data_IF_725583568298
#
_entry.id   IF_725583568298
#
_cell.length_a   1.000
_cell.length_b   1.000
_cell.length_c   1.000
_cell.angle_alpha   90.00
_cell.angle_beta   90.00
_cell.angle_gamma   90.00
#
_symmetry.space_group_name_H-M   'P 1'
#
loop_
_entity.id
_entity.type
_entity.pdbx_description
1 polymer ?
#
# COMPACT_ATOMS: atom_id res chain seq x y z
N UNK A 1 -12.88 7.84 16.80
CA UNK A 1 -13.00 9.14 15.97
C UNK A 1 -11.63 9.43 16.09
N UNK A 2 -11.51 10.39 14.87
CA UNK A 2 -10.27 11.50 14.32
C UNK A 2 -10.59 13.22 14.94
N UNK A 3 -9.53 13.17 15.50
CA UNK A 3 -9.51 14.63 15.73
C UNK A 3 -8.53 15.37 14.84
N UNK A 4 -8.54 16.16 14.19
CA UNK A 4 -7.33 17.13 13.05
C UNK A 4 -7.56 18.20 13.73
N UNK A 5 -6.33 18.52 13.98
CA UNK A 5 -5.94 20.08 14.47
C UNK A 5 -4.89 20.81 13.87
N UNK A 6 -4.88 22.05 13.06
CA UNK A 6 -4.30 22.39 12.68
C UNK A 6 -3.61 23.81 13.44
N UNK A 7 -2.37 23.58 13.72
CA UNK A 7 -1.69 24.65 14.65
C UNK A 7 -1.51 25.83 14.12
N UNK A 8 -1.94 26.83 13.96
CA UNK A 8 -1.74 28.05 13.28
C UNK A 8 -0.15 28.71 13.86
N UNK A 9 0.09 28.53 15.05
CA UNK A 9 1.61 29.16 16.14
C UNK A 9 2.62 28.31 15.49
N UNK A 10 2.29 26.78 15.58
CA UNK A 10 3.53 26.01 14.72
C UNK A 10 3.83 25.60 13.77
N UNK A 11 2.73 25.75 12.87
CA UNK A 11 2.49 25.69 11.46
C UNK A 11 2.62 23.81 11.15
N UNK A 12 1.75 23.22 12.05
CA UNK A 12 1.23 22.01 12.23
C UNK A 12 0.54 21.35 12.18
N UNK A 13 0.31 20.24 11.66
CA UNK A 13 -1.06 19.33 11.71
C UNK A 13 -0.81 18.16 12.37
N UNK A 14 -1.83 18.36 13.81
CA UNK A 14 -1.97 16.82 14.37
C UNK A 14 -3.23 16.35 13.94
N UNK A 15 -3.19 14.97 13.85
CA UNK A 15 -4.33 13.93 14.25
C UNK A 15 -4.35 12.91 15.04
N UNK A 16 -5.31 13.42 16.10
CA UNK A 16 -5.83 12.60 17.19
C UNK A 16 -6.88 11.39 16.74
N UNK A 17 -5.82 10.07 17.34
CA UNK A 17 -6.85 8.90 17.31
C UNK A 17 -7.62 8.73 18.52
N UNK A 18 -8.97 9.02 18.86
CA UNK A 18 -9.29 9.42 19.95
C UNK A 18 -10.54 7.80 20.06
N UNK A 19 -10.60 7.04 21.17
CA UNK A 19 -11.98 6.72 21.22
C UNK A 19 -12.76 7.67 21.57
N UNK A 20 -14.05 7.12 21.50
CA UNK A 20 -15.46 7.38 21.32
C UNK A 20 -16.02 8.42 22.87
N UNK A 21 -15.85 7.00 23.69
CA UNK A 21 -15.80 7.23 24.95
C UNK A 21 -14.74 8.20 25.99
N UNK A 22 -13.89 8.79 25.18
CA UNK A 22 -12.84 10.09 25.83
C UNK A 22 -13.24 11.02 25.26
N UNK A 23 -13.64 11.09 24.44
CA UNK A 23 -13.82 12.85 23.82
C UNK A 23 -15.18 13.62 25.01
N UNK A 24 -15.95 12.34 25.56
CA UNK A 24 -16.77 12.82 26.18
C UNK A 24 -18.14 13.81 25.47
N UNK A 25 -18.84 15.08 25.92
CA UNK A 25 -19.81 15.57 25.21
C UNK A 25 -19.05 16.79 24.65
N UNK A 26 -18.18 17.36 24.71
CA UNK A 26 -17.38 18.40 24.16
C UNK A 26 -15.62 17.96 23.83
N UNK A 27 -15.55 18.14 22.50
CA UNK A 27 -14.11 17.92 21.58
C UNK A 27 -13.44 19.26 22.48
N UNK A 28 -13.59 20.32 22.57
CA UNK A 28 -12.88 21.88 22.85
C UNK A 28 -12.04 21.34 24.56
N UNK A 29 -12.93 20.75 25.22
CA UNK A 29 -13.01 20.24 26.56
C UNK A 29 -12.12 19.54 26.61
N UNK A 30 -11.74 18.15 25.77
CA UNK A 30 -10.58 17.48 25.98
C UNK A 30 -9.13 17.87 24.99
N UNK A 31 -9.47 18.62 24.03
CA UNK A 31 -8.45 19.76 23.61
C UNK A 31 -7.70 20.01 24.59
N UNK A 32 -8.82 20.98 25.40
CA UNK A 32 -7.68 21.72 26.56
C UNK A 32 -7.48 21.22 27.48
N UNK A 33 -8.03 19.88 27.82
CA UNK A 33 -7.39 18.97 28.87
C UNK A 33 -5.86 18.62 28.45
N UNK A 34 -5.71 18.14 27.30
CA UNK A 34 -4.57 17.58 26.57
C UNK A 34 -3.60 19.08 26.31
N UNK A 35 -3.85 20.14 26.60
CA UNK A 35 -2.57 21.87 26.38
C UNK A 35 -2.42 22.00 25.22
N UNK A 36 -3.97 21.83 24.56
CA UNK A 36 -4.38 22.65 23.16
C UNK A 36 -4.81 23.89 23.35
N UNK A 37 -4.14 24.91 23.29
CA UNK A 37 -4.58 26.51 22.82
C UNK A 37 -5.53 26.78 22.48
N UNK A 38 -7.14 26.79 22.31
CA UNK A 38 -7.89 26.98 21.70
C UNK A 38 -7.87 28.12 20.38
N UNK A 39 -6.85 29.53 21.10
CA UNK A 39 -7.41 30.57 20.36
C UNK A 39 -6.10 30.33 19.34
N UNK A 40 -5.09 29.27 19.44
CA UNK A 40 -3.82 29.09 18.18
C UNK A 40 -4.42 28.17 17.52
N UNK A 41 -5.56 27.85 17.62
CA UNK A 41 -5.81 26.60 16.59
C UNK A 41 -6.67 26.29 15.91
N UNK A 42 -7.10 25.49 14.98
CA UNK A 42 -8.18 25.59 14.43
C UNK A 42 -8.49 23.42 14.17
N UNK A 43 -9.41 23.03 14.24
CA UNK A 43 -9.90 21.43 14.64
C UNK A 43 -11.38 21.03 14.25
N UNK A 44 -11.30 19.71 13.54
CA UNK A 44 -12.09 19.28 13.26
C UNK A 44 -12.36 17.82 13.58
N UNK A 45 -13.70 17.50 14.07
CA UNK A 45 -13.44 15.70 14.44
C UNK A 45 -14.79 15.39 13.31
N UNK A 46 -13.90 14.05 12.77
CA UNK A 46 -14.42 13.41 12.21
C UNK A 46 -14.50 11.28 12.30
N UNK A 47 -16.00 11.12 12.22
CA UNK A 47 -16.22 9.33 11.96
C UNK A 47 -15.41 8.69 11.45
N UNK A 48 -14.33 8.62 11.07
CA UNK A 48 -13.04 8.15 9.77
C UNK A 48 -12.17 6.88 10.54
N UNK A 49 -12.22 6.13 9.63
CA UNK A 49 -10.96 5.87 10.09
C UNK A 49 -9.31 6.22 9.93
N UNK A 50 -9.20 6.90 8.63
CA UNK A 50 -8.74 7.56 8.35
C UNK A 50 -8.87 9.21 7.86
N UNK A 51 -8.04 9.80 7.15
CA UNK A 51 -8.26 11.44 7.04
C UNK A 51 -7.93 11.63 5.61
N UNK A 52 -8.97 12.15 4.82
CA UNK A 52 -9.01 12.22 2.84
C UNK A 52 -7.99 13.37 3.16
N UNK A 53 -7.28 13.40 2.16
CA UNK A 53 -6.70 14.38 2.06
C UNK A 53 -6.38 14.62 0.37
N UNK A 54 -6.66 15.63 -0.21
CA UNK A 54 -6.34 15.58 -1.75
C UNK A 54 -4.89 16.94 -1.99
N UNK A 55 -4.56 16.23 -2.58
CA UNK A 55 -3.08 17.53 -2.95
C UNK A 55 -3.44 17.85 -4.32
N UNK A 56 -3.32 19.15 -4.35
CA UNK A 56 -3.48 19.94 -5.69
C UNK A 56 -2.31 20.58 -6.30
N UNK A 57 -2.20 20.43 -7.16
CA UNK A 57 -0.85 21.20 -7.97
C UNK A 57 -1.33 21.92 -8.81
N UNK A 58 -0.95 23.69 -9.04
CA UNK A 58 -1.41 24.50 -9.40
C UNK A 58 -0.23 25.07 -10.71
N UNK A 59 -0.05 24.63 -12.05
CA UNK A 59 0.95 25.40 -12.83
C UNK A 59 0.38 25.96 -13.84
N UNK A 60 1.38 26.76 -15.09
CA UNK A 60 1.36 27.17 -15.87
C UNK A 60 1.92 26.27 -17.14
N UNK A 61 1.18 25.85 -17.85
CA UNK A 61 1.67 25.35 -19.33
C UNK A 61 2.93 26.00 -20.25
N UNK A 62 3.82 25.49 -20.04
CA UNK A 62 4.82 26.10 -21.07
C UNK A 62 4.85 26.55 -22.03
N UNK A 63 3.84 25.47 -23.08
CA UNK A 63 3.98 25.81 -24.56
C UNK A 63 2.96 26.61 -24.93
N UNK A 64 1.62 26.71 -24.13
CA UNK A 64 0.90 27.23 -24.24
C UNK A 64 0.06 28.46 -23.49
N UNK A 65 0.61 28.31 -22.10
CA UNK A 65 0.51 29.46 -21.22
C UNK A 65 -0.52 29.62 -20.42
N UNK A 66 -1.56 27.75 -20.68
CA UNK A 66 -2.56 27.77 -19.75
C UNK A 66 -2.29 27.79 -18.99
N UNK A 67 -3.06 27.92 -17.80
CA UNK A 67 -3.47 27.27 -16.57
C UNK A 67 -3.23 25.99 -16.02
N UNK A 68 -2.58 24.85 -15.50
CA UNK A 68 -3.04 23.41 -15.68
C UNK A 68 -3.39 23.34 -13.82
N UNK A 69 -4.07 22.21 -13.55
CA UNK A 69 -4.70 21.91 -12.36
C UNK A 69 -4.10 20.15 -12.31
N UNK A 70 -3.76 19.54 -11.35
CA UNK A 70 -3.60 18.14 -11.34
C UNK A 70 -4.27 18.05 -9.42
N UNK A 71 -4.72 17.24 -9.67
CA UNK A 71 -5.50 16.28 -8.43
C UNK A 71 -4.98 15.06 -8.20
N UNK A 72 -4.77 14.83 -6.72
CA UNK A 72 -3.88 13.75 -6.20
C UNK A 72 -4.79 13.35 -4.97
N UNK A 73 -5.72 12.30 -4.83
CA UNK A 73 -6.11 11.71 -3.60
C UNK A 73 -5.62 10.75 -3.03
N UNK A 74 -5.30 11.43 -1.36
CA UNK A 74 -4.14 10.29 -0.93
C UNK A 74 -5.19 10.28 0.76
N UNK A 75 -4.50 9.79 1.88
CA UNK A 75 -5.12 9.36 2.81
C UNK A 75 -4.11 9.76 4.01
N UNK A 76 -4.39 10.66 5.06
CA UNK A 76 -3.76 10.63 6.02
C UNK A 76 -4.26 9.62 7.27
N UNK A 77 -3.41 8.64 7.64
CA UNK A 77 -3.09 7.75 8.37
C UNK A 77 -2.19 7.17 9.16
N UNK A 78 -2.00 7.44 10.89
CA UNK A 78 -1.44 6.83 11.23
C UNK A 78 -0.61 5.06 11.20
N UNK A 79 0.49 5.24 10.20
CA UNK A 79 0.65 3.47 9.77
C UNK A 79 1.76 3.26 10.90
N UNK A 80 1.92 2.31 11.68
CA UNK A 80 2.98 1.77 11.89
C UNK A 80 3.67 1.28 10.75
N UNK A 81 5.38 0.97 11.28
CA UNK A 81 5.90 0.31 10.02
C UNK A 81 5.32 -1.10 9.29
N UNK A 82 4.90 -1.91 10.28
CA UNK A 82 3.98 -3.25 9.91
C UNK A 82 2.95 -2.64 8.76
N UNK A 83 2.46 -1.78 9.25
CA UNK A 83 1.11 -1.30 8.59
C UNK A 83 1.34 -1.05 6.87
N UNK A 84 2.49 -0.03 7.19
CA UNK A 84 2.78 0.29 5.52
C UNK A 84 3.45 -1.14 4.62
N UNK A 85 4.31 -2.10 5.36
CA UNK A 85 4.37 -2.91 4.85
C UNK A 85 3.75 -3.90 4.03
N UNK A 86 1.98 -4.20 5.07
CA UNK A 86 1.39 -4.76 4.61
C UNK A 86 0.68 -4.09 3.84
N UNK A 87 -0.06 -2.57 3.17
CA UNK A 87 -0.15 -2.04 2.73
C UNK A 87 1.04 -2.49 0.73
N UNK A 88 2.04 -1.89 1.21
CA UNK A 88 2.82 -1.91 0.04
C UNK A 88 2.36 -3.56 -0.74
N UNK A 89 2.47 -4.42 0.12
CA UNK A 89 2.39 -5.94 -0.13
C UNK A 89 1.12 -6.11 -1.33
N UNK A 90 0.03 -5.41 -0.31
CA UNK A 90 -1.57 -5.86 -1.00
C UNK A 90 -1.17 -5.22 -2.52
N UNK A 91 -0.73 -3.91 -2.47
CA UNK A 91 -0.87 -3.24 -3.69
C UNK A 91 -0.14 -3.60 -5.34
N UNK A 92 1.41 -4.51 -4.44
CA UNK A 92 1.85 -4.72 -5.27
C UNK A 92 1.14 -6.45 -5.71
N UNK A 93 0.43 -7.14 -5.04
CA UNK A 93 0.04 -8.42 -5.19
C UNK A 93 -1.47 -7.95 -6.13
N UNK A 94 -2.26 -6.79 -6.33
CA UNK A 94 -3.54 -6.38 -7.08
C UNK A 94 -2.67 -5.80 -8.46
N UNK A 95 -1.46 -5.59 -8.64
CA UNK A 95 -0.97 -4.63 -9.60
C UNK A 95 0.03 -6.37 -10.73
N UNK A 96 0.56 -6.88 -9.41
CA UNK A 96 0.43 -8.38 -10.48
C UNK A 96 -0.78 -9.51 -10.47
N UNK A 97 -1.63 -9.22 -9.96
CA UNK A 97 -3.23 -10.03 -10.35
C UNK A 97 -3.28 -8.94 -12.11
N UNK A 98 -3.25 -7.80 -12.04
CA UNK A 98 -4.00 -7.08 -12.92
C UNK A 98 -2.69 -7.33 -14.39
N UNK A 99 -1.64 -7.19 -14.21
CA UNK A 99 -0.49 -7.85 -15.48
C UNK A 99 -0.44 -9.32 -15.71
N UNK A 100 -1.08 -10.55 -14.48
CA UNK A 100 -1.26 -11.80 -15.29
C UNK A 100 -2.69 -12.40 -15.65
N UNK A 101 -3.85 -11.03 -15.24
CA UNK A 101 -5.24 -11.24 -16.35
C UNK A 101 -4.82 -10.54 -17.69
N UNK A 102 -4.29 -9.41 -17.65
CA UNK A 102 -3.65 -8.87 -19.18
C UNK A 102 -2.80 -9.50 -20.23
N UNK A 103 -1.69 -10.11 -19.72
CA UNK A 103 -0.81 -10.84 -20.19
C UNK A 103 -0.66 -12.55 -20.18
N UNK A 104 -1.33 -12.94 -18.99
CA UNK A 104 -1.00 -14.38 -19.01
C UNK A 104 -2.13 -15.27 -20.06
N UNK A 105 -1.55 -16.38 -20.21
CA UNK A 105 -2.37 -17.19 -20.86
C UNK A 105 -3.46 -18.02 -20.04
N UNK A 106 -4.80 -17.79 -20.89
CA UNK A 106 -5.81 -18.03 -19.92
C UNK A 106 -6.26 -19.83 -19.79
N UNK A 107 -6.09 -19.89 -18.60
CA UNK A 107 -6.16 -21.55 -17.90
C UNK A 107 -7.90 -21.74 -17.88
N UNK A 108 -8.02 -22.96 -17.55
CA UNK A 108 -9.12 -23.54 -16.81
C UNK A 108 -10.14 -22.54 -15.95
N UNK A 109 -9.37 -22.03 -14.90
CA UNK A 109 -9.84 -21.69 -13.41
C UNK A 109 -8.92 -20.25 -13.39
N UNK A 110 -8.38 -19.86 -14.23
CA UNK A 110 -7.89 -18.72 -14.11
C UNK A 110 -7.10 -17.95 -15.47
N UNK A 111 -5.85 -17.54 -14.89
CA UNK A 111 -4.79 -17.03 -15.69
C UNK A 111 -3.17 -17.16 -15.50
N UNK A 112 -2.37 -17.62 -16.21
CA UNK A 112 -1.17 -17.90 -15.45
C UNK A 112 0.09 -17.62 -16.50
N UNK A 113 1.43 -17.32 -16.40
CA UNK A 113 2.01 -16.78 -16.70
C UNK A 113 3.26 -18.30 -16.42
N UNK A 114 4.64 -18.51 -17.51
CA UNK A 114 5.39 -19.42 -16.91
C UNK A 114 6.95 -17.99 -17.55
N UNK A 115 7.80 -18.38 -16.66
CA UNK A 115 8.55 -17.68 -16.97
C UNK A 115 9.81 -18.67 -18.12
N UNK A 116 10.57 -17.79 -18.69
CA UNK A 116 11.23 -18.90 -19.59
C UNK A 116 12.72 -17.87 -19.34
N UNK A 117 13.94 -18.54 -19.68
CA UNK A 117 15.49 -17.96 -19.57
C UNK A 117 15.65 -17.49 -17.98
N UNK A 118 15.59 -16.50 -17.78
CA UNK A 118 16.17 -15.60 -16.71
C UNK A 118 15.19 -15.11 -15.82
N UNK A 119 14.48 -15.88 -15.35
CA UNK A 119 13.45 -15.97 -14.23
C UNK A 119 13.97 -14.77 -13.04
N UNK A 120 12.90 -14.61 -12.74
CA UNK A 120 12.59 -13.39 -11.34
C UNK A 120 13.20 -13.78 -10.37
N UNK A 121 13.88 -13.06 -9.68
CA UNK A 121 14.67 -13.58 -7.80
C UNK A 121 13.79 -13.01 -6.98
N UNK A 122 13.23 -12.95 -6.25
CA UNK A 122 12.90 -12.20 -5.13
C UNK A 122 13.14 -12.88 -3.89
N UNK A 123 13.35 -11.79 -2.66
CA UNK A 123 13.82 -12.25 -1.06
C UNK A 123 12.23 -13.07 -0.73
N UNK A 124 12.10 -14.15 0.38
CA UNK A 124 11.00 -14.72 0.84
C UNK A 124 10.96 -15.43 1.93
N UNK A 125 10.23 -15.89 2.61
CA UNK A 125 10.12 -16.66 3.90
C UNK A 125 9.84 -18.28 3.00
N UNK A 126 10.84 -19.46 2.81
CA UNK A 126 10.22 -20.55 2.39
C UNK A 126 11.30 -21.45 3.70
N UNK A 127 9.89 -21.96 4.23
CA UNK A 127 10.00 -23.02 5.32
C UNK A 127 10.56 -22.31 6.46
N UNK A 128 9.75 -20.80 6.39
CA UNK A 128 10.53 -19.78 7.71
C UNK A 128 11.72 -19.64 7.93
N UNK A 129 12.54 -19.80 6.70
CA UNK A 129 13.40 -19.47 6.64
C UNK A 129 13.72 -18.25 5.45
N UNK A 130 14.67 -17.06 5.70
CA UNK A 130 14.71 -15.85 4.32
C UNK A 130 15.71 -16.65 3.42
N UNK A 131 15.19 -16.77 1.94
CA UNK A 131 15.70 -17.46 1.23
C UNK A 131 16.05 -16.32 -0.47
N UNK A 132 16.38 -16.42 -1.15
CA UNK A 132 16.48 -16.15 -2.46
C UNK A 132 15.72 -17.07 -2.96
N UNK A 133 14.52 -16.91 -3.68
CA UNK A 133 13.80 -17.65 -4.35
C UNK A 133 14.03 -17.04 -6.07
N UNK A 134 14.13 -18.17 -7.06
CA UNK A 134 13.95 -18.29 -8.43
C UNK A 134 12.48 -18.33 -8.44
N UNK A 135 11.35 -17.35 -9.35
CA UNK A 135 10.17 -17.40 -9.74
C UNK A 135 10.15 -18.35 -10.82
N UNK A 136 9.45 -19.34 -11.15
CA UNK A 136 9.27 -20.05 -12.33
C UNK A 136 7.88 -19.57 -13.05
N UNK A 137 7.01 -19.83 -12.16
CA UNK A 137 5.48 -19.36 -12.65
C UNK A 137 4.58 -18.78 -11.48
N UNK A 138 3.42 -18.06 -12.04
CA UNK A 138 2.97 -16.86 -11.38
C UNK A 138 1.46 -17.65 -12.32
N UNK A 139 0.47 -17.95 -11.11
CA UNK A 139 -1.00 -18.55 -11.74
C UNK A 139 -2.13 -17.44 -10.47
N UNK A 140 -2.91 -17.04 -11.36
CA UNK A 140 -3.97 -16.23 -10.83
C UNK A 140 -5.43 -16.59 -10.99
N UNK A 141 -6.49 -17.28 -9.72
CA UNK A 141 -7.41 -17.76 -9.95
C UNK A 141 -8.28 -16.71 -10.34
N UNK A 142 -9.65 -17.31 -10.98
CA UNK A 142 -10.87 -16.30 -11.00
C UNK A 142 -11.34 -15.57 -9.90
N UNK A 143 -11.25 -15.87 -8.89
CA UNK A 143 -11.30 -15.13 -7.50
C UNK A 143 -10.46 -14.34 -7.18
N UNK A 144 -9.10 -14.20 -8.08
CA UNK A 144 -8.05 -13.16 -7.53
C UNK A 144 -7.23 -14.09 -6.61
N UNK A 145 -7.03 -15.23 -6.43
CA UNK A 145 -5.82 -15.66 -5.74
C UNK A 145 -4.45 -15.76 -6.42
N UNK A 146 -4.04 -15.54 -5.89
CA UNK A 146 -2.25 -15.80 -6.10
C UNK A 146 -1.75 -17.25 -5.98
N UNK A 147 -1.27 -17.77 -6.89
CA UNK A 147 -0.52 -18.93 -6.43
C UNK A 147 1.21 -18.63 -7.37
N UNK A 148 2.01 -18.91 -6.67
CA UNK A 148 3.68 -18.50 -7.12
C UNK A 148 4.51 -20.09 -7.19
N UNK A 149 4.63 -20.38 -8.33
CA UNK A 149 5.71 -21.44 -7.82
C UNK A 149 7.04 -20.82 -8.18
N UNK A 150 7.81 -21.43 -7.31
CA UNK A 150 9.29 -20.95 -7.00
C UNK A 150 10.61 -21.75 -6.76
N UNK A 151 11.62 -21.71 -6.80
CA UNK A 151 13.18 -22.93 -6.55
C UNK A 151 13.99 -22.28 -5.68
N UNK A 152 14.08 -22.78 -4.33
CA UNK A 152 15.33 -21.67 -3.80
C UNK A 152 16.34 -21.79 -4.54
N UNK A 153 16.91 -20.48 -4.54
CA UNK A 153 18.20 -20.23 -5.73
C UNK A 153 19.35 -21.07 -5.40
N UNK A 154 19.56 -21.70 -4.17
CA UNK A 154 20.76 -22.26 -3.71
C UNK A 154 20.89 -24.30 -3.89
N UNK A 155 19.19 -24.17 -3.52
CA UNK A 155 18.90 -25.48 -3.40
C UNK A 155 17.99 -26.09 -4.81
N UNK A 156 18.56 -25.63 -5.85
CA UNK A 156 17.39 -25.99 -7.21
C UNK A 156 17.29 -27.25 -6.88
N UNK A 157 15.92 -27.30 -7.92
CA UNK A 157 15.28 -28.79 -8.16
C UNK A 157 14.04 -29.04 -7.09
N UNK A 158 13.67 -28.07 -6.28
CA UNK A 158 13.02 -27.87 -5.21
C UNK A 158 11.66 -27.63 -5.67
N UNK A 159 11.32 -27.68 -6.73
CA UNK A 159 10.12 -26.69 -7.40
C UNK A 159 8.46 -26.78 -6.22
N UNK A 160 8.18 -25.31 -5.45
CA UNK A 160 6.90 -25.52 -4.32
C UNK A 160 6.43 -24.16 -4.52
N UNK A 161 5.24 -24.50 -4.42
CA UNK A 161 4.03 -23.25 -3.60
C UNK A 161 4.64 -22.52 -2.87
N UNK A 162 4.36 -21.20 -3.35
CA UNK A 162 5.23 -19.77 -2.55
C UNK A 162 3.60 -19.17 -2.13
N UNK A 163 3.47 -18.89 -0.82
CA UNK A 163 2.83 -17.68 -0.14
C UNK A 163 3.16 -16.21 -0.84
N UNK A 164 2.30 -15.55 -1.47
CA UNK A 164 2.40 -14.07 -1.93
C UNK A 164 2.91 -13.42 -0.70
N UNK A 165 2.44 -14.16 0.40
CA UNK A 165 2.55 -13.04 1.62
C UNK A 165 3.32 -13.71 2.17
N UNK A 166 4.68 -14.38 1.88
CA UNK A 166 5.67 -14.99 2.34
C UNK A 166 6.34 -13.95 1.37
N UNK A 167 6.48 -13.63 0.79
CA UNK A 167 7.43 -12.47 -0.08
C UNK A 167 7.79 -11.18 -0.12
N UNK A 168 8.75 -10.89 0.47
CA UNK A 168 9.09 -9.46 1.34
C UNK A 168 8.55 -8.61 0.03
N UNK A 169 8.48 -7.30 1.05
CA UNK A 169 7.43 -5.55 0.17
C UNK A 169 8.49 -5.33 -0.36
N UNK A 170 8.30 -4.62 -1.53
CA UNK A 170 9.42 -4.45 -2.48
C UNK A 170 9.68 -5.17 -3.62
N UNK A 171 9.04 -6.46 -3.54
CA UNK A 171 9.82 -7.95 -4.34
C UNK A 171 8.85 -8.46 -5.37
N UNK A 172 7.49 -8.31 -4.83
CA UNK A 172 6.42 -9.03 -6.17
C UNK A 172 6.13 -7.75 -7.07
N UNK A 173 6.93 -6.34 -7.13
CA UNK A 173 6.91 -5.53 -8.10
C UNK A 173 7.97 -5.87 -9.39
N UNK A 174 8.96 -7.02 -9.28
CA UNK A 174 10.03 -7.03 -9.88
C UNK A 174 9.38 -8.40 -10.56
N UNK A 175 8.60 -8.87 -9.79
CA UNK A 175 7.90 -10.12 -10.88
C UNK A 175 7.01 -9.62 -11.95
N UNK A 176 6.00 -8.59 -11.37
CA UNK A 176 5.43 -7.90 -12.42
C UNK A 176 6.29 -6.90 -13.77
N UNK A 177 7.31 -6.54 -13.40
CA UNK A 177 7.93 -6.12 -14.28
C UNK A 177 8.11 -6.85 -15.34
N UNK A 178 8.38 -8.08 -15.71
CA UNK A 178 9.01 -9.34 -16.00
C UNK A 178 7.44 -9.87 -17.26
N UNK A 179 6.95 -9.53 -16.89
CA UNK A 179 5.47 -9.81 -17.83
C UNK A 179 4.82 -8.66 -18.66
N UNK A 180 4.67 -8.99 -19.99
CA UNK A 180 4.80 -7.96 -21.04
C UNK A 180 3.55 -8.71 -21.87
#
# INVERSE_FOLDING_TARGET
MKIIVVDCANVRIDVLNVPENMVGEDVELFLVEHDYFLNNISWMAVPADYVPVQFHEFGIDEENGKEVHEQRDTRLKNFSIYDSVQEVKHREQEELVSAIRQYGEKVADGYEWHFEGDCPIVAAYDYDEPCDVVILAVRVSNDGRITIIGDEKNDRGNEHEIDADDIFAGHIDFITSEIE
#
